data_IF_772612019659
#
_entry.id   IF_772612019659
#
_cell.length_a   1.000
_cell.length_b   1.000
_cell.length_c   1.000
_cell.angle_alpha   90.00
_cell.angle_beta   90.00
_cell.angle_gamma   90.00
#
_symmetry.space_group_name_H-M   'P 1'
#
loop_
_entity.id
_entity.type
_entity.pdbx_description
1 polymer ?
#
# COMPACT_ATOMS: atom_id res chain seq x y z
N UNK A 1 23.09 0.69 2.79
CA UNK A 1 22.50 0.80 1.93
C UNK A 1 20.90 0.33 1.68
N UNK A 2 20.62 -0.83 2.78
CA UNK A 2 19.39 -1.43 2.87
C UNK A 2 18.09 -0.86 2.90
N UNK A 3 18.63 -0.05 4.27
CA UNK A 3 17.60 1.12 4.51
C UNK A 3 16.71 2.14 3.63
N UNK A 4 17.78 2.53 2.15
CA UNK A 4 17.58 3.32 1.46
C UNK A 4 16.65 3.10 0.24
N UNK A 5 16.95 1.29 -0.25
CA UNK A 5 16.26 0.31 -0.44
C UNK A 5 15.08 0.36 -0.32
N UNK A 6 14.76 -0.11 0.79
CA UNK A 6 13.23 -0.37 1.52
C UNK A 6 12.40 1.04 1.52
N UNK A 7 13.05 1.81 2.10
CA UNK A 7 12.37 3.72 2.17
C UNK A 7 12.00 4.04 0.57
N UNK A 8 12.52 3.69 -0.13
CA UNK A 8 12.29 3.73 -1.88
C UNK A 8 11.48 3.18 -2.45
N UNK A 9 11.48 1.86 -2.47
CA UNK A 9 10.75 0.94 -2.56
C UNK A 9 9.26 1.31 -1.74
N UNK A 10 9.25 1.74 -0.43
CA UNK A 10 7.68 1.90 -0.11
C UNK A 10 7.69 3.23 -0.41
N UNK A 11 7.93 4.41 -1.34
CA UNK A 11 7.14 5.35 -1.82
C UNK A 11 6.48 5.32 -3.53
N UNK A 12 6.58 3.71 -3.45
CA UNK A 12 6.22 3.08 -5.32
C UNK A 12 4.71 2.56 -4.61
N UNK A 13 4.48 1.98 -3.35
CA UNK A 13 3.38 1.38 -2.28
C UNK A 13 2.10 2.11 -2.72
N UNK A 14 1.21 1.60 -2.84
CA UNK A 14 0.15 2.31 -3.49
C UNK A 14 -0.53 2.05 -4.81
N UNK A 15 0.63 1.85 -5.60
CA UNK A 15 0.23 1.52 -7.39
C UNK A 15 -1.48 1.14 -7.62
N UNK A 16 -0.90 -0.37 -6.59
CA UNK A 16 -2.32 -1.44 -6.92
C UNK A 16 -3.86 -0.71 -6.03
N UNK A 17 -3.84 0.72 -5.85
CA UNK A 17 -5.01 0.97 -5.52
C UNK A 17 -5.39 2.15 -6.70
N UNK A 18 -4.55 1.99 -7.66
CA UNK A 18 -5.02 2.05 -8.78
C UNK A 18 -6.09 1.61 -9.30
N UNK A 19 -5.60 0.14 -9.32
CA UNK A 19 -6.57 -1.15 -9.29
C UNK A 19 -7.59 -1.55 -9.28
N UNK A 20 -7.77 -1.26 -8.00
CA UNK A 20 -8.89 -1.17 -6.45
C UNK A 20 -10.14 0.14 -7.41
N UNK A 21 -9.80 1.09 -7.39
CA UNK A 21 -10.05 2.36 -7.89
C UNK A 21 -10.41 2.06 -9.24
N UNK A 22 -9.92 1.82 -10.47
CA UNK A 22 -10.40 1.66 -11.74
C UNK A 22 -11.37 0.21 -12.08
N UNK A 23 -11.54 -0.40 -10.88
CA UNK A 23 -13.08 -1.75 -10.74
C UNK A 23 -13.91 -0.75 -10.81
N UNK A 24 -14.59 -0.08 -10.73
CA UNK A 24 -15.25 1.38 -10.39
C UNK A 24 -15.89 1.63 -11.37
N UNK A 25 -14.69 1.94 -12.52
CA UNK A 25 -14.72 3.00 -13.47
C UNK A 25 -15.98 2.43 -14.49
N UNK A 26 -16.49 2.98 -15.25
CA UNK A 26 -17.77 2.80 -16.57
C UNK A 26 -16.62 1.54 -17.70
N UNK A 27 -15.74 2.02 -17.78
CA UNK A 27 -14.40 1.45 -18.70
C UNK A 27 -13.11 0.68 -18.09
N UNK A 28 -13.36 -0.34 -17.09
CA UNK A 28 -12.20 -0.40 -16.36
C UNK A 28 -11.00 -0.86 -17.41
N UNK A 29 -10.91 -1.49 -18.15
CA UNK A 29 -9.80 -1.70 -19.12
C UNK A 29 -8.68 -0.87 -20.00
N UNK A 30 -9.59 0.45 -20.35
CA UNK A 30 -8.94 1.81 -20.18
C UNK A 30 -8.63 2.73 -19.07
N UNK A 31 -9.23 2.53 -17.92
CA UNK A 31 -9.18 3.31 -16.99
C UNK A 31 -7.75 2.83 -16.21
N UNK A 32 -7.66 1.52 -16.18
CA UNK A 32 -6.56 1.19 -16.00
C UNK A 32 -5.51 1.61 -16.55
N UNK A 33 -5.28 1.53 -17.93
CA UNK A 33 -4.14 1.66 -18.60
C UNK A 33 -3.76 2.79 -18.73
N UNK A 34 -4.37 3.63 -19.04
CA UNK A 34 -4.31 4.81 -18.74
C UNK A 34 -3.79 5.88 -17.47
N UNK A 35 -4.65 5.63 -16.57
CA UNK A 35 -4.07 5.91 -15.22
C UNK A 35 -2.95 5.14 -14.82
N UNK A 36 -2.64 4.02 -14.98
CA UNK A 36 -1.19 3.47 -14.75
C UNK A 36 0.12 4.38 -15.30
N UNK A 37 -0.34 4.56 -16.88
CA UNK A 37 0.86 4.98 -17.48
C UNK A 37 1.37 6.31 -16.89
N UNK A 38 -0.06 6.94 -17.01
CA UNK A 38 0.10 8.37 -16.36
C UNK A 38 0.42 8.84 -15.00
N UNK A 39 -0.03 7.89 -14.17
CA UNK A 39 0.76 7.82 -12.63
C UNK A 39 2.32 7.53 -12.76
N UNK A 40 2.68 6.59 -13.62
CA UNK A 40 4.14 5.88 -13.18
C UNK A 40 4.82 6.95 -13.84
N UNK A 41 4.57 7.55 -15.21
CA UNK A 41 5.61 8.76 -15.76
C UNK A 41 5.37 9.89 -15.09
N UNK A 42 4.22 10.52 -14.17
CA UNK A 42 4.14 12.00 -13.01
C UNK A 42 5.04 11.36 -12.13
N UNK A 43 5.05 10.14 -11.10
CA UNK A 43 5.62 9.70 -9.89
C UNK A 43 7.13 9.63 -10.66
N UNK A 44 7.50 9.03 -11.66
CA UNK A 44 9.33 9.20 -12.20
C UNK A 44 9.55 10.71 -12.57
N UNK A 45 8.85 11.54 -12.97
CA UNK A 45 9.48 12.49 -13.37
C UNK A 45 9.80 13.14 -12.05
N UNK A 46 8.87 13.36 -11.23
CA UNK A 46 8.57 14.49 -9.73
C UNK A 46 10.02 14.05 -9.09
N UNK A 47 9.70 12.33 -8.82
CA UNK A 47 10.60 12.01 -7.93
C UNK A 47 12.05 12.04 -8.63
N UNK A 48 12.34 12.19 -9.88
CA UNK A 48 14.20 11.90 -10.40
C UNK A 48 14.57 13.62 -10.00
N UNK A 49 13.07 14.57 -10.77
CA UNK A 49 13.64 16.47 -10.43
C UNK A 49 13.79 16.59 -9.54
N UNK A 50 12.61 15.98 -7.92
CA UNK A 50 12.87 16.26 -6.91
C UNK A 50 14.24 16.19 -5.99
N UNK A 51 14.65 14.81 -6.33
CA UNK A 51 16.01 14.21 -5.87
C UNK A 51 17.23 15.30 -6.53
N UNK A 52 17.12 15.07 -7.69
CA UNK A 52 17.90 16.02 -8.46
C UNK A 52 18.21 17.58 -8.22
N UNK A 53 17.19 18.18 -7.95
CA UNK A 53 17.26 19.79 -7.24
C UNK A 53 17.70 19.70 -6.02
N UNK A 54 16.94 18.54 -5.07
CA UNK A 54 17.93 18.64 -3.65
C UNK A 54 18.84 18.30 -3.77
N UNK A 55 19.85 17.44 -4.53
CA UNK A 55 21.41 16.88 -4.72
C UNK A 55 21.90 18.54 -4.98
N UNK A 56 21.09 19.25 -6.19
CA UNK A 56 21.98 20.30 -6.25
C UNK A 56 21.85 21.49 -5.47
N UNK A 57 21.05 21.36 -4.66
CA UNK A 57 21.66 22.31 -3.45
C UNK A 57 21.87 21.87 -2.06
N UNK A 58 21.76 20.83 -1.37
CA UNK A 58 22.39 20.39 -0.46
C UNK A 58 23.47 19.28 -0.58
N UNK A 59 24.68 19.57 -0.24
CA UNK A 59 25.25 18.19 -0.32
C UNK A 59 25.23 17.24 0.20
N UNK A 60 25.26 15.86 -0.82
CA UNK A 60 24.71 14.70 0.16
C UNK A 60 24.92 14.02 1.23
N UNK A 61 26.45 14.85 1.79
CA UNK A 61 27.16 14.27 3.11
C UNK A 61 26.45 15.11 4.17
N UNK A 62 26.18 16.29 4.35
CA UNK A 62 25.11 16.99 4.97
C UNK A 62 23.78 16.54 5.08
N UNK A 63 23.15 15.62 4.30
CA UNK A 63 21.49 15.61 4.30
C UNK A 63 21.40 14.20 5.36
N UNK A 64 21.11 14.56 6.55
CA UNK A 64 21.27 13.52 7.47
C UNK A 64 20.73 13.85 8.79
N UNK A 65 20.83 14.86 9.03
CA UNK A 65 20.58 15.51 10.41
C UNK A 65 19.21 15.31 10.87
N UNK A 66 18.21 14.56 10.43
CA UNK A 66 17.16 14.36 11.43
C UNK A 66 15.77 15.18 10.72
N UNK A 67 16.24 16.11 10.16
CA UNK A 67 14.90 17.25 9.41
C UNK A 67 14.85 16.59 7.95
N UNK A 68 13.34 17.24 7.65
CA UNK A 68 13.11 17.13 5.71
C UNK A 68 14.77 17.73 4.93
N UNK A 69 14.86 17.05 4.39
CA UNK A 69 16.13 17.72 3.33
C UNK A 69 15.79 18.77 2.75
N UNK A 70 14.32 18.80 1.82
CA UNK A 70 13.64 19.89 1.77
C UNK A 70 13.21 21.07 2.20
N UNK A 71 13.44 21.26 3.87
CA UNK A 71 13.42 22.10 4.37
C UNK A 71 14.81 22.84 5.20
N UNK A 72 16.00 21.78 5.38
CA UNK A 72 17.31 21.80 5.19
C UNK A 72 17.73 22.93 4.01
N UNK A 73 17.46 22.38 2.77
CA UNK A 73 17.28 23.07 1.41
C UNK A 73 16.65 24.75 1.45
N UNK A 74 15.76 24.93 1.60
CA UNK A 74 15.21 26.52 1.86
C UNK A 74 15.89 27.32 2.83
N UNK A 75 16.23 26.34 4.11
CA UNK A 75 17.40 27.22 5.00
C UNK A 75 18.53 27.45 4.90
N UNK A 76 19.23 26.95 4.05
CA UNK A 76 20.45 27.42 3.08
C UNK A 76 20.13 28.21 1.99
N UNK A 77 18.86 28.39 1.30
CA UNK A 77 18.77 29.53 1.01
C UNK A 77 18.32 30.76 1.62
N UNK A 78 18.65 30.66 2.53
CA UNK A 78 17.80 31.69 3.32
C UNK A 78 16.39 32.23 3.00
N UNK A 79 15.73 31.43 2.92
CA UNK A 79 14.05 31.68 2.43
C UNK A 79 13.21 31.47 4.26
N UNK A 80 13.57 32.15 4.99
CA UNK A 80 12.55 31.79 6.18
C UNK A 80 11.18 31.54 6.00
N UNK A 81 10.68 32.55 5.05
CA UNK A 81 8.81 32.58 4.65
C UNK A 81 8.52 30.92 3.96
N UNK A 82 9.55 30.55 3.39
CA UNK A 82 9.32 29.49 2.05
C UNK A 82 9.09 28.08 3.12
N UNK A 83 9.84 28.18 4.23
CA UNK A 83 9.75 27.25 4.96
C UNK A 83 8.34 27.18 5.70
N UNK A 84 8.00 28.04 6.03
CA UNK A 84 6.36 28.12 6.73
C UNK A 84 5.31 27.28 5.79
N UNK A 85 5.68 27.99 4.48
CA UNK A 85 4.55 27.62 2.87
C UNK A 85 4.95 25.64 2.94
N UNK A 86 6.08 25.43 3.00
CA UNK A 86 7.08 24.41 2.78
C UNK A 86 5.63 23.00 3.65
N UNK A 87 6.04 23.35 4.47
CA UNK A 87 5.57 22.46 5.66
C UNK A 87 3.86 22.77 5.88
N UNK A 88 3.28 23.52 5.99
CA UNK A 88 1.73 23.85 5.31
C UNK A 88 1.00 22.93 4.28
N UNK A 89 2.58 23.09 2.94
CA UNK A 89 2.34 22.13 1.85
C UNK A 89 2.03 20.88 2.16
N UNK A 90 3.45 20.13 3.02
CA UNK A 90 2.93 19.03 3.18
C UNK A 90 1.89 18.47 4.19
N UNK A 91 1.69 19.41 4.92
CA UNK A 91 0.52 18.90 6.22
C UNK A 91 -0.83 18.68 5.01
N UNK A 92 -0.70 19.28 4.19
CA UNK A 92 -2.36 19.56 3.24
C UNK A 92 -2.16 18.22 2.80
N UNK A 93 -1.07 17.91 2.13
CA UNK A 93 -0.80 16.85 1.20
C UNK A 93 -0.89 15.36 1.98
N UNK A 94 -0.25 15.49 3.22
CA UNK A 94 -0.65 14.47 4.71
C UNK A 94 -1.77 13.78 4.64
N UNK A 95 -2.79 14.97 4.55
CA UNK A 95 -4.05 14.96 5.04
C UNK A 95 -4.78 14.47 3.97
N UNK A 96 -4.49 14.78 2.46
CA UNK A 96 -5.07 14.61 1.65
C UNK A 96 -5.27 12.97 1.29
N UNK A 97 -3.30 12.18 1.30
CA UNK A 97 -3.16 11.47 1.78
C UNK A 97 -3.92 10.27 2.47
N UNK A 98 -3.94 10.73 3.86
CA UNK A 98 -4.76 9.93 4.89
C UNK A 98 -5.91 9.50 4.68
N UNK A 99 -7.01 10.76 4.03
CA UNK A 99 -8.07 10.56 3.57
C UNK A 99 -8.59 9.58 2.68
N UNK A 100 -7.41 9.60 1.31
CA UNK A 100 -7.54 8.62 0.43
C UNK A 100 -7.52 6.83 0.82
N UNK A 101 -6.10 7.28 2.09
CA UNK A 101 -6.14 5.62 2.00
C UNK A 101 -7.06 4.93 3.46
N UNK A 102 -7.56 5.94 4.20
CA UNK A 102 -8.99 5.87 4.78
C UNK A 102 -10.25 5.06 4.31
N UNK A 103 -10.71 6.35 2.88
CA UNK A 103 -11.64 5.72 1.82
C UNK A 103 -11.07 4.61 1.59
N UNK A 104 -10.23 4.18 0.95
CA UNK A 104 -9.80 2.74 0.20
C UNK A 104 -9.79 1.77 1.00
N UNK A 105 -9.20 1.75 2.71
CA UNK A 105 -9.46 1.13 3.81
C UNK A 105 -10.75 0.40 4.26
N UNK A 106 -11.78 1.00 3.93
CA UNK A 106 -12.97 1.79 4.65
C UNK A 106 -14.14 0.29 3.62
N UNK A 107 -13.33 0.19 1.49
CA UNK A 107 -14.18 -0.14 0.60
C UNK A 107 -13.96 -1.41 0.88
N UNK A 108 -12.76 -1.74 1.17
CA UNK A 108 -11.72 -2.91 1.06
C UNK A 108 -12.51 -3.99 1.78
N UNK A 109 -12.59 -3.13 3.25
CA UNK A 109 -13.73 -3.98 4.43
C UNK A 109 -14.73 -4.21 4.26
N UNK A 110 -15.59 -3.57 3.45
CA UNK A 110 -16.69 -3.44 3.00
C UNK A 110 -17.22 -4.76 1.46
N UNK A 111 -16.00 -4.45 1.47
CA UNK A 111 -15.82 -5.25 -0.52
C UNK A 111 -15.77 -7.26 0.27
N UNK A 112 -14.65 -7.11 1.50
CA UNK A 112 -14.75 -8.62 2.29
C UNK A 112 -15.73 -8.90 2.66
N UNK A 113 -16.63 -7.95 4.03
CA UNK A 113 -18.03 -8.32 4.03
C UNK A 113 -18.77 -8.77 3.65
N UNK A 114 -19.04 -7.80 2.17
CA UNK A 114 -19.97 -8.37 0.90
C UNK A 114 -19.65 -9.86 0.42
N UNK A 115 -18.38 -10.27 0.45
CA UNK A 115 -17.72 -11.67 -0.35
C UNK A 115 -18.02 -12.64 0.67
N UNK A 116 -18.08 -12.67 2.21
CA UNK A 116 -18.24 -13.04 3.28
C UNK A 116 -16.94 -13.60 3.59
N UNK A 117 -16.13 -12.93 3.72
CA UNK A 117 -14.52 -13.12 4.15
C UNK A 117 -14.22 -11.76 5.66
N UNK A 118 -15.27 -11.48 5.53
CA UNK A 118 -15.71 -10.34 7.02
C UNK A 118 -16.96 -10.31 7.54
N UNK A 119 -17.05 -10.05 9.15
CA UNK A 119 -18.35 -9.51 9.60
C UNK A 119 -19.10 -9.09 8.72
N UNK A 120 -20.32 -9.77 8.91
CA UNK A 120 -21.71 -9.15 8.01
C UNK A 120 -22.14 -7.68 8.21
N UNK A 121 -21.73 -7.19 9.74
CA UNK A 121 -21.63 -5.85 9.93
C UNK A 121 -21.09 -4.77 9.53
N UNK A 122 -20.36 -5.42 8.73
CA UNK A 122 -19.13 -4.45 8.21
C UNK A 122 -20.02 -4.12 6.82
N UNK A 123 -20.59 -4.92 6.16
CA UNK A 123 -21.18 -4.67 4.88
C UNK A 123 -22.34 -3.69 5.28
N UNK A 124 -22.82 -3.17 5.94
CA UNK A 124 -24.13 -2.75 5.95
C UNK A 124 -23.46 -1.17 5.85
N UNK A 125 -24.60 -0.81 4.51
CA UNK A 125 -24.28 1.13 4.38
C UNK A 125 -25.02 1.49 5.11
N UNK A 126 -24.96 3.01 5.28
CA UNK A 126 -25.71 3.94 5.52
C UNK A 126 -26.89 4.43 4.96
N UNK A 127 -28.05 5.12 4.74
CA UNK A 127 -29.08 5.54 4.02
C UNK A 127 -27.60 6.34 2.81
N UNK A 128 -26.98 6.74 3.38
CA UNK A 128 -25.70 8.16 2.56
C UNK A 128 -24.74 7.46 1.67
N UNK A 129 -25.13 5.38 1.92
CA UNK A 129 -24.39 4.53 1.07
C UNK A 129 -22.86 4.35 1.24
N UNK A 130 -22.74 5.14 2.55
CA UNK A 130 -21.45 5.02 3.51
C UNK A 130 -21.68 3.69 4.10
N UNK A 131 -20.27 3.08 4.37
CA UNK A 131 -20.26 1.80 5.25
C UNK A 131 -19.67 2.05 6.25
N UNK A 132 -20.28 2.78 7.35
CA UNK A 132 -20.21 3.26 8.71
C UNK A 132 -19.17 2.51 10.15
N UNK A 133 -19.66 1.06 9.90
CA UNK A 133 -19.02 0.05 10.86
C UNK A 133 -17.95 -0.29 9.92
N UNK A 134 -17.24 -0.26 8.93
CA UNK A 134 -16.07 -0.50 7.95
C UNK A 134 -15.44 0.84 8.68
N UNK A 135 -16.08 1.88 8.42
CA UNK A 135 -15.02 3.11 7.97
C UNK A 135 -14.66 3.32 10.05
N UNK A 136 -15.92 2.87 10.78
CA UNK A 136 -15.83 3.32 12.38
C UNK A 136 -14.27 2.17 12.72
N UNK A 137 -14.37 0.72 12.14
CA UNK A 137 -13.25 -0.23 12.48
C UNK A 137 -12.18 0.63 12.11
N UNK A 138 -12.14 0.99 10.48
CA UNK A 138 -10.55 2.02 10.10
C UNK A 138 -10.21 2.96 10.89
N UNK A 139 -11.22 3.79 11.67
CA UNK A 139 -10.87 4.26 12.47
C UNK A 139 -10.17 4.28 14.03
N UNK A 140 -10.45 3.16 14.54
CA UNK A 140 -10.07 2.25 15.33
C UNK A 140 -8.13 2.06 15.33
N UNK A 141 -7.92 1.99 14.52
CA UNK A 141 -6.46 2.38 13.93
C UNK A 141 -6.03 3.18 13.99
N UNK A 142 -6.46 4.19 13.40
CA UNK A 142 -5.93 5.33 13.83
C UNK A 142 -5.55 5.64 15.10
N UNK A 143 -6.92 5.52 16.00
CA UNK A 143 -6.63 5.73 17.47
C UNK A 143 -5.72 4.76 18.48
N UNK A 144 -5.93 3.95 17.91
CA UNK A 144 -4.24 3.08 18.53
C UNK A 144 -3.04 3.23 17.58
N UNK A 145 -3.00 4.01 16.81
CA UNK A 145 -1.73 4.98 16.17
C UNK A 145 -1.25 5.98 16.87
N UNK A 146 -2.67 6.91 17.32
CA UNK A 146 -2.21 7.84 18.00
C UNK A 146 -1.97 7.28 19.51
N UNK A 147 -2.40 6.80 20.05
CA UNK A 147 -2.09 5.84 21.49
C UNK A 147 -0.43 5.81 21.75
N UNK A 148 -0.68 5.08 20.49
CA UNK A 148 1.07 4.23 20.20
C UNK A 148 2.25 5.58 20.27
N UNK A 149 1.79 6.56 19.45
CA UNK A 149 2.72 7.75 19.39
C UNK A 149 2.65 8.68 21.10
N UNK A 150 1.60 7.98 21.55
CA UNK A 150 1.95 9.31 22.88
C UNK A 150 2.45 7.98 24.11
N UNK A 151 2.44 7.30 24.06
CA UNK A 151 3.18 6.22 25.22
C UNK A 151 4.34 5.92 24.74
N UNK A 152 4.76 5.76 23.54
CA UNK A 152 6.04 5.46 22.98
C UNK A 152 6.65 6.56 21.55
N UNK A 153 6.85 7.46 22.37
CA UNK A 153 7.13 8.36 20.93
C UNK A 153 8.55 8.04 20.02
N UNK A 154 9.22 7.86 20.74
CA UNK A 154 10.65 7.16 20.00
C UNK A 154 10.65 5.91 19.45
N UNK A 155 9.44 5.02 19.06
CA UNK A 155 9.47 3.69 18.87
C UNK A 155 8.21 3.68 18.03
N UNK A 156 7.49 4.52 18.58
CA UNK A 156 5.37 4.49 17.73
C UNK A 156 6.43 4.83 16.26
N UNK A 157 7.10 5.17 15.27
CA UNK A 157 7.25 6.12 14.15
C UNK A 157 7.98 4.51 13.33
N UNK A 158 8.97 4.12 13.91
CA UNK A 158 9.53 3.13 13.44
C UNK A 158 9.10 1.66 13.81
N UNK A 159 8.27 1.52 14.62
CA UNK A 159 7.22 0.11 14.23
C UNK A 159 5.68 0.22 14.04
N UNK A 160 5.18 1.53 13.53
CA UNK A 160 4.27 1.53 12.68
C UNK A 160 5.05 1.61 11.05
N UNK A 161 5.72 2.18 10.72
CA UNK A 161 6.04 1.95 9.41
C UNK A 161 6.58 0.65 9.03
N UNK A 162 7.78 -0.01 9.84
CA UNK A 162 7.57 -1.80 9.92
C UNK A 162 5.97 -2.23 9.63
N UNK A 163 5.34 -2.02 10.84
CA UNK A 163 4.00 -3.03 9.81
C UNK A 163 3.55 -2.70 8.43
N UNK A 164 3.22 -1.07 8.64
CA UNK A 164 3.08 -0.82 6.95
C UNK A 164 4.20 -1.20 5.63
N UNK A 165 5.39 -1.38 5.91
CA UNK A 165 6.25 -2.14 5.06
C UNK A 165 5.54 -3.76 5.04
N UNK A 166 5.89 -4.48 5.98
CA UNK A 166 5.51 -5.72 6.26
C UNK A 166 3.83 -5.88 5.17
N UNK A 167 3.03 -5.47 5.43
CA UNK A 167 1.73 -5.26 5.09
C UNK A 167 1.62 -4.96 3.57
N UNK A 168 2.64 -3.94 3.05
CA UNK A 168 2.74 -3.86 1.73
C UNK A 168 3.27 -4.95 0.94
N UNK A 169 4.22 -5.06 1.19
CA UNK A 169 5.17 -6.05 0.86
C UNK A 169 4.42 -7.46 1.31
N UNK A 170 3.70 -8.03 1.79
CA UNK A 170 2.67 -8.58 2.16
C UNK A 170 1.81 -9.00 0.69
N UNK A 171 1.08 -8.13 0.84
CA UNK A 171 0.20 -7.32 -0.52
C UNK A 171 0.62 -7.90 -1.62
N UNK A 172 1.65 -6.95 -2.15
CA UNK A 172 2.53 -7.58 -3.45
C UNK A 172 3.03 -8.86 -3.55
N UNK A 173 3.58 -9.93 -2.88
CA UNK A 173 3.58 -11.01 -2.53
C UNK A 173 2.50 -12.13 -3.07
N UNK A 174 1.34 -11.42 -2.40
CA UNK A 174 -0.03 -12.20 -2.63
C UNK A 174 -0.40 -11.81 -3.29
N UNK A 175 -0.37 -10.84 -4.49
CA UNK A 175 -0.45 -10.62 -5.61
C UNK A 175 0.37 -11.39 -7.00
N UNK A 176 1.21 -11.45 -6.84
CA UNK A 176 2.17 -12.11 -7.43
C UNK A 176 2.06 -13.74 -7.31
N UNK A 177 1.66 -14.17 -5.93
CA UNK A 177 1.19 -15.50 -5.90
C UNK A 177 0.00 -15.85 -6.24
N UNK A 178 -1.23 -15.00 -6.10
CA UNK A 178 -2.69 -14.95 -6.85
C UNK A 178 -2.48 -15.07 -8.69
N UNK A 179 -1.18 -13.97 -9.04
CA UNK A 179 -1.40 -13.97 -10.36
C UNK A 179 -1.11 -15.36 -10.99
N UNK A 180 0.49 -16.15 -10.36
CA UNK A 180 0.77 -17.55 -11.20
C UNK A 180 -0.64 -18.11 -11.05
N UNK A 181 -1.50 -18.46 -9.94
CA UNK A 181 -2.17 -19.83 -9.73
C UNK A 181 -3.31 -19.08 -11.08
N UNK A 182 -3.68 -18.00 -10.66
CA UNK A 182 -4.82 -17.56 -11.92
C UNK A 182 -4.32 -17.59 -13.62
N UNK A 183 -3.37 -17.11 -13.85
CA UNK A 183 -2.76 -17.89 -15.36
C UNK A 183 -3.00 -19.15 -15.23
N UNK A 184 -2.66 -20.14 -14.31
CA UNK A 184 -2.27 -21.64 -14.48
C UNK A 184 -3.66 -22.03 -14.77
N UNK A 185 -4.67 -21.44 -14.09
CA UNK A 185 -6.36 -22.00 -14.38
C UNK A 185 -6.76 -21.38 -15.34
N UNK A 186 -6.79 -20.13 -16.37
CA UNK A 186 -6.80 -19.18 -17.21
C UNK A 186 -6.59 -19.92 -18.44
N UNK A 187 -5.36 -20.80 -18.40
CA UNK A 187 -4.56 -21.16 -19.60
C UNK A 187 -5.10 -21.87 -20.67
N UNK A 188 -6.70 -21.60 -20.80
CA UNK A 188 -6.85 -21.86 -22.18
C UNK A 188 -7.96 -20.62 -22.39
N UNK A 189 -7.71 -19.46 -21.55
CA UNK A 189 -8.98 -18.04 -22.07
C UNK A 189 -8.41 -17.50 -22.65
N UNK A 190 -9.26 -16.70 -23.38
CA UNK A 190 -8.60 -15.47 -24.44
C UNK A 190 -8.94 -14.17 -23.44
N UNK A 191 -7.48 -13.97 -22.44
CA UNK A 191 -7.42 -12.84 -21.90
C UNK A 191 -6.89 -11.27 -22.53
N UNK A 192 -7.69 -10.69 -21.98
CA UNK A 192 -8.03 -9.03 -22.42
C UNK A 192 -6.65 -7.97 -22.38
N UNK A 193 -5.88 -8.80 -21.53
CA UNK A 193 -4.31 -8.42 -20.72
C UNK A 193 -3.49 -9.22 -20.92
N UNK A 194 -2.29 -8.87 -21.27
CA UNK A 194 -1.27 -10.53 -21.50
C UNK A 194 -0.31 -9.55 -21.07
N UNK A 195 0.47 -10.17 -19.73
CA UNK A 195 2.11 -9.45 -19.74
C UNK A 195 3.17 -10.20 -19.97
N UNK A 196 3.69 -9.26 -20.62
CA UNK A 196 4.84 -9.41 -20.87
C UNK A 196 6.14 -10.25 -20.04
N UNK A 197 6.69 -11.38 -21.21
CA UNK A 197 7.80 -12.13 -20.38
C UNK A 197 6.97 -13.41 -18.89
N UNK A 198 5.82 -13.37 -18.94
CA UNK A 198 4.89 -14.55 -17.88
C UNK A 198 5.60 -15.86 -18.84
N UNK A 199 6.07 -16.57 -17.53
CA UNK A 199 5.51 -16.79 -15.83
C UNK A 199 7.50 -15.83 -15.63
N UNK A 200 8.40 -15.96 -16.22
CA UNK A 200 9.66 -15.54 -15.58
C UNK A 200 9.20 -13.92 -14.72
N UNK A 201 8.80 -12.90 -15.39
CA UNK A 201 8.42 -11.42 -14.40
C UNK A 201 7.85 -11.62 -13.35
N UNK A 202 6.72 -12.58 -13.17
CA UNK A 202 5.91 -12.87 -11.81
C UNK A 202 6.82 -13.26 -11.13
N UNK A 203 7.85 -13.95 -11.07
CA UNK A 203 8.15 -14.98 -10.39
C UNK A 203 9.48 -14.48 -10.43
N UNK A 204 10.46 -13.59 -10.67
CA UNK A 204 10.84 -12.83 -10.24
C UNK A 204 10.24 -11.08 -9.43
N UNK A 205 9.34 -11.05 -10.44
CA UNK A 205 8.95 -10.27 -8.80
C UNK A 205 8.56 -10.92 -7.34
N UNK A 206 7.62 -11.80 -7.60
CA UNK A 206 7.97 -12.65 -5.90
C UNK A 206 9.54 -12.39 -5.08
N UNK A 207 10.19 -12.97 -6.11
CA UNK A 207 11.30 -13.31 -5.42
C UNK A 207 11.96 -11.84 -5.17
N UNK A 208 12.06 -10.88 -5.71
CA UNK A 208 12.41 -9.31 -5.02
C UNK A 208 11.72 -8.95 -4.14
N UNK A 209 10.76 -9.42 -3.86
CA UNK A 209 9.53 -9.20 -3.02
C UNK A 209 10.03 -9.49 -1.53
N UNK A 210 10.02 -11.16 -1.85
CA UNK A 210 10.53 -12.25 -1.06
C UNK A 210 11.85 -11.27 -0.40
N UNK A 211 13.18 -11.43 -1.13
CA UNK A 211 14.41 -10.78 -1.27
C UNK A 211 14.24 -9.86 -0.06
N UNK A 212 13.43 -8.28 -0.49
CA UNK A 212 12.98 -7.04 0.10
C UNK A 212 12.33 -7.49 1.50
N UNK A 213 11.80 -8.24 2.13
CA UNK A 213 11.29 -8.80 2.93
C UNK A 213 11.62 -9.03 3.82
N UNK A 214 13.01 -10.20 3.10
CA UNK A 214 14.05 -10.69 3.92
C UNK A 214 15.26 -9.66 4.72
N UNK A 215 15.14 -8.68 3.90
CA UNK A 215 16.04 -7.67 3.99
C UNK A 215 16.06 -7.04 5.23
N UNK A 216 14.66 -6.59 5.49
CA UNK A 216 14.14 -6.11 6.39
C UNK A 216 15.05 -6.50 8.05
N UNK A 217 14.99 -7.97 7.82
CA UNK A 217 15.78 -8.78 8.88
C UNK A 217 16.97 -8.12 9.56
N UNK A 218 17.73 -7.50 8.01
CA UNK A 218 18.83 -7.73 8.18
C UNK A 218 18.85 -5.97 8.71
N UNK A 219 18.35 -4.58 8.72
CA UNK A 219 18.21 -3.43 8.64
C UNK A 219 17.57 -3.04 10.46
N UNK A 220 18.48 -2.52 11.19
CA UNK A 220 18.01 -2.43 12.42
C UNK A 220 16.71 -0.96 12.91
N UNK A 221 16.27 -0.26 11.68
CA UNK A 221 14.49 0.44 12.16
C UNK A 221 13.75 -0.58 11.42
N UNK A 222 14.18 -1.45 10.65
CA UNK A 222 12.50 -2.60 10.20
C UNK A 222 12.98 -4.09 10.73
N UNK A 223 13.68 -4.04 11.82
CA UNK A 223 13.82 -5.46 12.05
C UNK A 223 12.47 -5.98 12.36
N UNK A 224 11.66 -4.82 13.83
CA UNK A 224 10.61 -5.28 13.52
C UNK A 224 9.60 -5.96 13.14
N UNK A 225 9.68 -5.34 11.51
CA UNK A 225 8.93 -5.65 10.60
C UNK A 225 8.39 -6.93 10.40
N UNK A 226 9.31 -8.00 10.87
CA UNK A 226 9.18 -9.93 10.87
C UNK A 226 8.50 -9.92 11.65
N UNK A 227 9.08 -9.53 13.23
CA UNK A 227 8.40 -9.52 14.62
C UNK A 227 6.93 -9.45 14.68
N UNK A 228 6.65 -8.32 13.85
CA UNK A 228 4.96 -7.85 14.00
C UNK A 228 4.42 -8.87 12.85
N UNK A 229 4.83 -8.72 11.75
CA UNK A 229 4.51 -9.21 10.44
C UNK A 229 4.12 -10.68 10.64
N UNK A 230 4.77 -11.34 10.88
CA UNK A 230 4.80 -13.19 11.02
C UNK A 230 3.70 -13.50 11.91
N UNK A 231 3.48 -12.69 13.51
CA UNK A 231 2.70 -13.50 14.22
C UNK A 231 1.07 -12.58 13.84
N UNK A 232 0.88 -11.29 13.32
CA UNK A 232 0.20 -11.07 12.38
C UNK A 232 -0.88 -11.99 11.01
N UNK A 233 0.32 -12.80 10.51
CA UNK A 233 -0.23 -13.24 9.33
C UNK A 233 -0.70 -14.50 9.77
N UNK A 234 -0.28 -15.30 10.90
CA UNK A 234 -0.16 -16.56 11.47
C UNK A 234 -1.98 -16.45 12.24
N UNK A 235 -1.96 -15.07 12.67
CA UNK A 235 -3.59 -14.98 13.09
C UNK A 235 -4.20 -14.84 12.26
N UNK A 236 -4.02 -13.91 11.18
CA UNK A 236 -4.99 -13.58 9.77
C UNK A 236 -5.50 -15.48 9.09
N UNK A 237 -4.20 -16.02 9.14
CA UNK A 237 -4.74 -17.98 8.42
C UNK A 237 -5.41 -18.01 9.86
N UNK A 238 -4.88 -18.06 11.00
CA UNK A 238 -5.70 -18.99 11.79
C UNK A 238 -7.35 -18.32 11.75
N UNK A 239 -7.41 -17.02 12.12
CA UNK A 239 -9.03 -16.57 11.61
C UNK A 239 -9.38 -16.98 10.15
N UNK A 240 -8.79 -17.09 9.35
CA UNK A 240 -9.47 -17.47 8.11
C UNK A 240 -9.72 -18.90 8.19
N UNK A 241 -9.21 -19.91 9.05
CA UNK A 241 -9.03 -21.25 8.96
C UNK A 241 -10.45 -21.34 9.92
N UNK A 242 -10.76 -20.78 10.94
CA UNK A 242 -12.03 -20.62 11.94
C UNK A 242 -12.70 -20.12 11.25
N UNK A 243 -13.08 -19.44 10.34
CA UNK A 243 -14.18 -18.70 9.55
C UNK A 243 -14.65 -19.68 8.41
N UNK A 244 -12.95 -20.18 7.84
CA UNK A 244 -13.96 -21.07 6.65
C UNK A 244 -14.49 -22.42 6.95
N UNK A 245 -13.85 -22.81 8.16
CA UNK A 245 -14.61 -23.69 8.63
C UNK A 245 -16.49 -23.68 8.73
N UNK A 246 -16.78 -22.21 8.47
CA UNK A 246 -18.19 -22.37 8.62
C UNK A 246 -18.83 -21.79 7.60
N UNK A 247 -18.35 -21.99 6.45
CA UNK A 247 -18.75 -21.06 5.25
C UNK A 247 -18.35 -22.67 4.11
N UNK A 248 -19.51 -23.03 3.30
CA UNK A 248 -19.36 -23.58 2.43
C UNK A 248 -18.98 -22.96 0.83
N UNK A 249 -17.71 -23.28 0.27
CA UNK A 249 -16.83 -22.60 -0.93
C UNK A 249 -17.81 -22.30 -1.70
N UNK A 250 -18.14 -21.36 -2.13
CA UNK A 250 -18.98 -20.46 -3.19
C UNK A 250 -18.95 -21.62 -4.47
N UNK A 251 -19.86 -22.36 -4.76
CA UNK A 251 -19.95 -23.05 -5.98
C UNK A 251 -19.42 -21.51 -7.10
N UNK A 252 -18.69 -22.53 -8.11
CA UNK A 252 -17.47 -21.91 -9.41
C UNK A 252 -18.97 -20.96 -10.10
N UNK A 253 -19.03 -19.67 -10.47
CA UNK A 253 -19.89 -19.06 -10.91
C UNK A 253 -19.25 -19.53 -12.34
N UNK A 254 -20.74 -20.37 -12.46
CA UNK A 254 -20.87 -20.88 -13.62
C UNK A 254 -21.18 -19.39 -15.01
N UNK A 255 -20.13 -19.11 -15.49
CA UNK A 255 -20.41 -18.19 -16.52
C UNK A 255 -21.14 -18.55 -17.44
N UNK A 256 -22.44 -18.19 -17.15
CA UNK A 256 -23.36 -18.35 -18.59
C UNK A 256 -23.31 -17.36 -19.72
N UNK A 257 -23.52 -17.71 -20.29
CA UNK A 257 -23.28 -17.44 -21.81
C UNK A 257 -24.15 -16.39 -22.13
N UNK A 258 -23.43 -15.12 -22.27
CA UNK A 258 -24.26 -14.48 -23.21
C UNK A 258 -23.44 -14.09 -24.43
N UNK A 259 -24.25 -14.52 -25.34
CA UNK A 259 -23.65 -14.66 -26.92
C UNK A 259 -23.88 -12.80 -27.21
#
# INVERSE_FOLDING_TARGET
MWFAVIVSIFSYLSIEMIAVAAGEAKNPVIAVKTAFKGTILRLFIFYMLSIALMLAIVPWRQSGTGESPFLVAMNVIHLPAAAGIFNFIVLVAALSAMNSQLYITTRMMFSLSRAGQAPAALGRVSQRGIPVSALAMSCIGIVVSIVLSLVYPEKSFAAMMSISVYGACFTWLMIFVTHLFFRRQHRKTHLKFRMWGFPYTTLAGAGLMAALLISTAFTEFFKMTLWFGIPFTLLLVAVYFFYSRHQPVPGRVETTGAE
#
